data_IF_786721154506
#
_entry.id   IF_786721154506
#
_cell.length_a   1.000
_cell.length_b   1.000
_cell.length_c   1.000
_cell.angle_alpha   90.00
_cell.angle_beta   90.00
_cell.angle_gamma   90.00
#
_symmetry.space_group_name_H-M   'P 1'
#
loop_
_entity.id
_entity.type
_entity.pdbx_description
1 polymer ?
#
# COMPACT_ATOMS: atom_id res chain seq x y z
N UNK A 1 -13.72 -17.35 3.63
CA UNK A 1 -13.03 -18.26 2.42
C UNK A 1 -12.85 -16.73 1.28
N UNK A 2 -11.40 -16.15 1.71
CA UNK A 2 -11.15 -14.80 0.64
C UNK A 2 -10.68 -15.04 -0.75
N UNK A 3 -11.40 -14.31 -1.78
CA UNK A 3 -10.74 -14.59 -2.82
C UNK A 3 -9.21 -13.96 -2.93
N UNK A 4 -8.17 -14.61 -2.93
CA UNK A 4 -6.65 -13.53 -2.82
C UNK A 4 -6.75 -12.51 -4.39
N UNK A 5 -6.78 -11.28 -3.91
CA UNK A 5 -6.33 -10.76 -5.66
C UNK A 5 -4.94 -10.22 -5.24
N UNK A 6 -4.29 -9.81 -6.50
CA UNK A 6 -2.89 -9.39 -6.95
C UNK A 6 -2.84 -8.21 -5.86
N UNK A 7 -3.71 -7.39 -5.61
CA UNK A 7 -3.12 -6.56 -4.01
C UNK A 7 -3.13 -7.34 -2.78
N UNK A 8 -3.61 -8.71 -2.51
CA UNK A 8 -3.64 -9.04 -1.43
C UNK A 8 -1.64 -9.56 -1.16
N UNK A 9 -1.41 -10.01 -2.72
CA UNK A 9 -0.11 -10.61 -2.83
C UNK A 9 0.82 -9.44 -2.74
N UNK A 10 0.75 -8.59 -3.59
CA UNK A 10 1.30 -6.87 -3.21
C UNK A 10 1.88 -6.76 -1.41
N UNK A 11 0.11 -6.53 -0.63
CA UNK A 11 0.55 -6.60 0.36
C UNK A 11 1.65 -7.48 1.33
N UNK A 12 1.49 -8.51 0.97
CA UNK A 12 2.39 -10.01 1.67
C UNK A 12 3.90 -9.64 0.93
N UNK A 13 4.12 -9.23 0.11
CA UNK A 13 5.24 -8.76 -0.34
C UNK A 13 6.15 -7.88 0.42
N UNK A 14 4.97 -6.61 0.52
CA UNK A 14 5.69 -5.47 0.83
C UNK A 14 6.15 -5.78 2.19
N UNK A 15 5.26 -7.03 3.35
CA UNK A 15 5.32 -7.45 4.59
C UNK A 15 6.52 -8.17 4.83
N UNK A 16 6.96 -8.83 3.48
CA UNK A 16 8.09 -9.88 3.28
C UNK A 16 9.21 -9.41 3.79
N UNK A 17 9.12 -7.97 2.70
CA UNK A 17 10.25 -6.84 2.76
C UNK A 17 10.74 -5.97 3.77
N UNK A 18 9.70 -5.31 4.26
CA UNK A 18 9.82 -4.45 5.20
C UNK A 18 9.22 -4.56 6.45
N UNK A 19 9.61 -4.47 7.77
CA UNK A 19 8.56 -3.77 9.05
C UNK A 19 8.32 -2.41 8.93
N UNK A 20 7.07 -2.44 8.80
CA UNK A 20 5.81 -1.70 8.50
C UNK A 20 4.87 -1.37 9.03
N UNK A 21 4.26 -0.42 9.48
CA UNK A 21 2.53 -0.25 10.58
C UNK A 21 1.72 -0.20 8.58
N UNK A 22 0.44 -0.24 9.32
CA UNK A 22 -0.76 -0.05 8.09
C UNK A 22 -0.89 1.37 7.20
N UNK A 23 -0.29 2.62 8.43
CA UNK A 23 0.00 3.90 7.47
C UNK A 23 1.11 4.17 6.81
N UNK A 24 2.17 3.30 6.84
CA UNK A 24 3.15 3.45 5.96
C UNK A 24 2.77 2.82 4.68
N UNK A 25 2.23 1.59 4.74
CA UNK A 25 1.53 0.88 3.43
C UNK A 25 0.47 1.94 2.81
N UNK A 26 -0.11 2.49 3.58
CA UNK A 26 -1.37 3.28 2.58
C UNK A 26 -0.42 4.91 2.22
N UNK A 27 0.45 5.36 2.90
CA UNK A 27 1.67 6.54 2.71
C UNK A 27 1.83 5.63 1.13
N UNK A 28 2.86 4.77 1.24
CA UNK A 28 3.66 4.25 0.49
C UNK A 28 2.70 4.31 -1.10
N UNK A 29 1.54 3.64 -0.95
CA UNK A 29 0.75 3.02 -2.24
C UNK A 29 0.13 3.97 -2.91
N UNK A 30 0.17 5.36 -1.90
CA UNK A 30 -0.36 6.72 -2.24
C UNK A 30 1.04 7.02 -3.15
N UNK A 31 1.88 7.33 -3.04
CA UNK A 31 3.20 8.08 -3.68
C UNK A 31 3.66 7.42 -4.99
N UNK A 32 3.22 5.92 -4.72
CA UNK A 32 3.46 5.19 -5.97
C UNK A 32 2.30 5.43 -7.20
N UNK A 33 1.12 5.81 -6.03
CA UNK A 33 0.05 5.95 -7.28
C UNK A 33 -0.08 7.40 -7.96
N UNK A 34 0.80 8.37 -7.19
CA UNK A 34 0.35 9.87 -7.61
C UNK A 34 2.10 10.22 -8.69
N UNK A 35 2.83 8.71 -8.33
CA UNK A 35 4.21 9.58 -9.45
C UNK A 35 3.91 8.85 -11.13
N UNK A 36 2.84 7.97 -11.12
CA UNK A 36 2.28 7.88 -12.43
C UNK A 36 1.31 8.94 -12.94
N UNK A 37 2.03 9.35 -14.21
CA UNK A 37 0.43 10.18 -14.51
C UNK A 37 -0.71 9.28 -15.35
N UNK A 38 -0.40 7.68 -15.05
CA UNK A 38 -1.34 6.75 -16.20
C UNK A 38 -1.86 5.83 -14.67
N UNK A 39 -2.71 5.26 -15.15
CA UNK A 39 -3.32 4.73 -14.48
C UNK A 39 -2.96 3.16 -14.60
N UNK A 40 -2.86 2.53 -12.86
CA UNK A 40 -1.93 1.37 -12.87
C UNK A 40 -2.84 0.57 -12.81
N UNK A 41 -3.04 -0.82 -13.26
CA UNK A 41 -3.66 -1.74 -12.99
C UNK A 41 -4.06 -2.17 -11.43
N UNK A 42 -2.95 -2.27 -10.48
CA UNK A 42 -2.78 -2.38 -9.62
C UNK A 42 -2.64 -1.45 -8.12
N UNK A 43 -3.11 -0.45 -8.72
CA UNK A 43 -2.99 0.82 -8.04
C UNK A 43 -4.53 1.83 -7.77
N UNK A 44 -5.78 1.00 -8.22
CA UNK A 44 -6.78 1.67 -8.29
C UNK A 44 -7.33 2.05 -6.75
N UNK A 45 -6.75 2.25 -5.90
CA UNK A 45 -6.90 2.59 -4.31
C UNK A 45 -8.00 4.27 -3.81
N UNK A 46 -9.02 4.02 -3.39
CA UNK A 46 -10.14 5.12 -2.94
C UNK A 46 -9.21 5.78 -1.86
N UNK A 47 -8.37 6.69 -2.50
CA UNK A 47 -7.49 7.23 -1.62
C UNK A 47 -8.40 8.62 -0.65
N UNK A 48 -8.31 9.00 0.25
CA UNK A 48 -8.77 9.76 0.81
C UNK A 48 -7.84 10.94 1.67
N UNK A 49 -7.59 11.97 1.62
CA UNK A 49 -6.91 12.92 2.73
C UNK A 49 -7.04 12.55 4.06
N UNK A 50 -6.57 12.07 4.71
CA UNK A 50 -6.57 12.19 6.57
C UNK A 50 -5.44 13.52 7.09
N UNK A 51 -5.74 13.55 8.44
CA UNK A 51 -4.87 14.60 9.01
C UNK A 51 -3.42 13.84 9.43
N UNK A 52 -3.09 12.28 9.04
CA UNK A 52 -2.26 11.63 9.19
C UNK A 52 -1.45 11.24 8.13
N UNK A 53 -2.14 11.46 6.76
CA UNK A 53 -1.47 10.95 5.58
C UNK A 53 -2.63 10.52 4.75
N UNK A 54 -1.95 9.92 3.19
CA UNK A 54 -3.02 9.32 2.50
C UNK A 54 -3.99 8.25 3.38
N UNK A 55 -5.29 7.92 3.09
CA UNK A 55 -5.62 6.61 3.51
C UNK A 55 -6.45 6.14 2.47
N UNK A 56 -6.46 4.79 2.07
CA UNK A 56 -7.94 4.14 1.37
C UNK A 56 -8.40 3.04 2.04
N UNK A 57 -9.38 2.87 2.01
CA UNK A 57 -10.31 1.75 2.57
C UNK A 57 -10.35 0.59 1.87
N UNK A 58 -10.22 0.58 0.82
CA UNK A 58 -9.73 -0.64 -0.06
C UNK A 58 -8.25 -1.40 0.51
N UNK A 59 -7.31 -0.81 0.51
CA UNK A 59 -6.12 -0.93 1.50
C UNK A 59 -6.48 -1.50 2.92
N UNK A 60 -7.25 -0.90 3.60
CA UNK A 60 -7.25 -1.35 4.82
C UNK A 60 -8.49 -2.29 5.03
N UNK A 61 -9.18 -2.76 3.94
CA UNK A 61 -9.89 -3.78 4.00
C UNK A 61 -9.35 -5.28 3.36
N UNK A 62 -7.94 -4.96 2.73
CA UNK A 62 -7.05 -5.82 2.41
C UNK A 62 -6.36 -6.16 3.80
N UNK A 63 -5.53 -5.19 4.60
CA UNK A 63 -5.32 -5.64 5.66
C UNK A 63 -6.22 -6.65 6.45
N UNK A 64 -7.43 -5.81 6.82
CA UNK A 64 -8.18 -6.58 7.65
C UNK A 64 -8.43 -8.29 7.20
N UNK A 65 -8.46 -8.36 5.79
CA UNK A 65 -8.95 -9.38 5.89
C UNK A 65 -7.79 -10.68 5.44
N UNK A 66 -6.37 -10.40 5.26
CA UNK A 66 -5.44 -10.48 6.07
C UNK A 66 -5.11 -10.73 7.27
N UNK A 67 -5.52 -10.15 8.24
CA UNK A 67 -5.66 -10.23 9.75
C UNK A 67 -6.97 -11.28 10.01
N UNK A 68 -8.07 -11.40 9.64
CA UNK A 68 -8.99 -12.19 9.67
C UNK A 68 -8.70 -14.00 9.07
N UNK A 69 -7.85 -13.69 8.29
CA UNK A 69 -7.07 -15.04 7.52
C UNK A 69 -5.99 -15.48 8.24
N UNK A 70 -5.58 -15.13 9.12
CA UNK A 70 -4.00 -15.06 10.11
C UNK A 70 -2.74 -15.00 9.05
N UNK A 71 -2.63 -14.16 8.28
CA UNK A 71 -1.78 -14.69 7.42
C UNK A 71 -0.87 -13.32 7.66
N UNK A 72 -1.05 -12.45 8.63
CA UNK A 72 -0.55 -11.30 9.21
C UNK A 72 -0.84 -10.92 10.73
N UNK A 73 0.07 -10.28 11.50
CA UNK A 73 -0.14 -10.41 12.82
C UNK A 73 0.49 -8.86 12.88
N UNK A 74 -0.82 -7.96 13.34
CA UNK A 74 0.04 -6.41 13.96
C UNK A 74 0.08 -5.99 15.36
N UNK A 75 1.14 -5.55 15.87
CA UNK A 75 1.86 -5.28 16.82
C UNK A 75 1.82 -3.26 16.54
N UNK A 76 1.78 -2.51 17.82
CA UNK A 76 2.10 -1.13 18.35
C UNK A 76 2.90 -0.88 17.16
N UNK A 77 4.09 -1.63 16.87
CA UNK A 77 4.80 -0.91 16.39
C UNK A 77 5.20 -1.53 14.81
N UNK A 78 4.33 -2.35 14.23
CA UNK A 78 4.78 -3.20 12.75
C UNK A 78 3.71 -3.97 12.34
N UNK A 79 3.21 -4.04 11.09
CA UNK A 79 2.35 -5.55 11.30
C UNK A 79 3.58 -6.65 10.43
N UNK A 80 3.25 -7.82 10.82
CA UNK A 80 4.36 -8.79 10.18
C UNK A 80 3.86 -9.86 9.69
N UNK A 81 4.53 -10.43 8.68
CA UNK A 81 3.91 -11.84 7.95
C UNK A 81 3.85 -12.92 8.96
N UNK A 82 3.01 -13.94 9.01
CA UNK A 82 2.93 -15.23 9.38
C UNK A 82 3.70 -16.64 8.91
N UNK A 83 3.87 -17.19 8.90
CA UNK A 83 4.45 -18.69 8.30
C UNK A 83 3.36 -19.01 7.25
N UNK A 84 1.84 -18.72 7.45
CA UNK A 84 1.03 -19.04 6.53
C UNK A 84 0.66 -18.06 5.77
N UNK A 85 1.12 -16.70 5.57
CA UNK A 85 1.22 -15.64 5.18
C UNK A 85 2.47 -15.82 4.02
N UNK A 86 3.31 -16.48 4.39
CA UNK A 86 4.29 -16.94 3.59
C UNK A 86 4.14 -17.73 2.74
N UNK A 87 3.87 -19.16 2.99
CA UNK A 87 2.98 -19.66 2.09
C UNK A 87 2.14 -19.34 1.12
N UNK A 88 1.17 -18.35 1.76
CA UNK A 88 0.47 -17.97 0.15
C UNK A 88 1.17 -17.07 -0.42
N UNK A 89 2.17 -16.16 0.31
CA UNK A 89 3.05 -15.75 -0.88
C UNK A 89 3.66 -16.18 -1.80
N UNK A 90 4.65 -17.31 -1.55
CA UNK A 90 5.11 -18.63 -2.08
C UNK A 90 4.30 -18.73 -3.40
N UNK A 91 3.25 -19.25 -3.19
CA UNK A 91 2.31 -19.75 -4.41
C UNK A 91 1.42 -19.04 -5.20
N UNK A 92 1.36 -17.92 -4.86
CA UNK A 92 0.85 -17.00 -5.19
C UNK A 92 1.58 -15.72 -5.99
N UNK A 93 2.64 -15.42 -5.78
CA UNK A 93 4.01 -14.46 -5.89
C UNK A 93 4.49 -14.23 -7.08
N UNK A 94 3.95 -15.09 -7.91
CA UNK A 94 4.46 -14.85 -9.70
C UNK A 94 3.34 -14.21 -10.07
N UNK A 95 2.13 -13.69 -9.76
CA UNK A 95 0.77 -13.06 -10.15
C UNK A 95 1.61 -11.27 -10.17
N UNK A 96 2.17 -11.50 -9.65
CA UNK A 96 3.03 -9.88 -9.10
C UNK A 96 3.68 -9.56 -10.59
N UNK A 97 4.56 -10.87 -11.34
CA UNK A 97 5.07 -10.76 -12.99
C UNK A 97 4.92 -9.67 -13.21
N UNK A 98 3.44 -9.53 -13.93
CA UNK A 98 3.51 -8.25 -15.01
C UNK A 98 3.07 -7.04 -14.18
N UNK A 99 3.50 -6.92 -13.13
CA UNK A 99 3.31 -5.40 -12.12
C UNK A 99 4.70 -5.17 -11.71
N UNK A 100 6.06 -5.71 -12.38
CA UNK A 100 7.21 -5.49 -12.22
C UNK A 100 7.68 -4.02 -12.02
N UNK A 101 7.30 -3.20 -12.96
CA UNK A 101 7.34 -1.51 -12.82
C UNK A 101 6.63 -0.64 -11.67
N UNK A 102 5.60 -1.38 -11.04
CA UNK A 102 5.00 -0.89 -9.93
C UNK A 102 5.71 -1.42 -8.99
N UNK A 103 6.23 -2.70 -8.60
CA UNK A 103 7.08 -3.14 -7.80
C UNK A 103 8.34 -2.18 -7.46
N UNK A 104 8.77 -2.09 -8.55
CA UNK A 104 10.12 -0.93 -8.89
C UNK A 104 10.26 0.41 -7.72
N UNK A 105 9.35 0.87 -8.22
CA UNK A 105 8.55 1.87 -7.91
C UNK A 105 8.29 2.06 -5.69
N UNK A 106 7.90 1.45 -5.44
CA UNK A 106 8.11 0.51 -4.42
C UNK A 106 8.92 0.36 -3.34
N UNK A 107 9.89 -0.74 -4.26
CA UNK A 107 10.99 -0.22 -3.91
C UNK A 107 11.75 1.12 -3.82
N UNK A 108 12.06 1.97 -4.99
CA UNK A 108 12.39 2.78 -4.62
C UNK A 108 12.32 4.28 -4.01
N UNK A 109 11.24 4.10 -3.40
CA UNK A 109 10.59 5.14 -2.36
C UNK A 109 10.64 4.28 -1.20
N UNK A 110 10.70 3.00 -0.86
CA UNK A 110 10.61 2.38 0.87
C UNK A 110 12.24 2.52 0.63
N UNK A 111 13.32 2.15 -0.16
CA UNK A 111 15.03 2.80 -0.08
C UNK A 111 15.15 3.71 0.59
N UNK A 112 14.41 4.53 0.64
CA UNK A 112 15.11 6.29 0.40
C UNK A 112 14.43 6.70 1.96
N UNK A 113 13.24 6.11 2.30
CA UNK A 113 12.63 6.27 3.92
C UNK A 113 12.46 4.98 4.57
N UNK A 114 13.11 3.75 4.28
CA UNK A 114 12.99 2.42 5.49
C UNK A 114 13.58 2.76 6.39
N UNK A 115 14.35 3.66 7.04
CA UNK A 115 14.97 4.09 8.01
C UNK A 115 14.11 5.56 8.65
N UNK A 116 12.89 5.74 7.85
CA UNK A 116 12.50 7.23 7.98
C UNK A 116 11.44 6.68 7.95
N UNK A 117 9.92 6.21 8.48
CA UNK A 117 8.90 6.34 8.27
C UNK A 117 7.89 7.67 8.49
N UNK A 118 8.88 8.38 9.62
CA UNK A 118 8.06 9.74 9.61
C UNK A 118 8.51 10.91 8.10
N UNK A 119 9.87 10.29 7.78
CA UNK A 119 9.98 11.07 6.08
C UNK A 119 9.09 10.70 5.18
N UNK A 120 8.78 9.63 5.25
CA UNK A 120 7.96 9.09 4.14
C UNK A 120 6.08 9.83 4.38
N UNK A 121 6.08 9.78 5.88
CA UNK A 121 4.68 10.65 5.87
C UNK A 121 4.67 12.16 5.53
N UNK A 122 6.03 12.76 6.09
CA UNK A 122 6.53 14.27 5.43
C UNK A 122 6.25 14.05 3.71
N UNK A 123 6.45 13.44 3.19
CA UNK A 123 6.87 12.90 1.56
C UNK A 123 4.91 13.17 0.99
N UNK A 124 4.14 12.66 1.82
CA UNK A 124 2.84 12.94 1.28
C UNK A 124 2.59 14.13 1.71
N UNK A 125 2.82 14.65 2.70
CA UNK A 125 2.23 16.14 3.06
C UNK A 125 2.86 17.35 1.51
N UNK A 126 4.01 16.75 0.84
CA UNK A 126 4.60 17.72 -0.20
C UNK A 126 4.13 17.56 -1.23
N UNK A 127 3.35 16.26 -1.79
CA UNK A 127 3.29 16.44 -2.91
C UNK A 127 2.04 16.95 -3.02
N UNK A 128 1.57 17.13 -4.45
CA UNK A 128 1.13 18.41 -5.39
C UNK A 128 -0.49 17.61 -5.30
N UNK A 129 -0.60 16.43 -5.24
CA UNK A 129 -1.80 15.76 -5.53
C UNK A 129 -2.36 15.80 -4.57
N UNK A 130 -1.73 15.24 -3.38
CA UNK A 130 -2.37 15.01 -1.87
C UNK A 130 -2.59 16.73 -1.59
N UNK A 131 -2.34 17.86 -1.48
CA UNK A 131 -2.48 19.23 -1.19
C UNK A 131 -3.61 19.69 -2.00
N UNK A 132 -4.04 19.27 -2.93
CA UNK A 132 -4.91 19.87 -4.01
C UNK A 132 -6.19 19.58 -3.12
N UNK A 133 -6.72 18.04 -2.33
CA UNK A 133 -7.48 17.92 -1.84
C UNK A 133 -7.53 18.16 -0.27
N UNK A 134 -8.96 18.67 0.14
CA UNK A 134 -9.21 18.84 1.21
C UNK A 134 -9.45 17.43 2.44
N UNK A 135 -9.21 17.83 3.77
CA UNK A 135 -9.28 16.71 4.82
C UNK A 135 -10.61 15.82 4.45
N UNK A 136 -10.68 14.84 4.44
CA UNK A 136 -12.39 13.86 4.32
C UNK A 136 -12.63 13.57 2.69
N UNK A 137 -11.47 14.61 1.25
CA UNK A 137 -12.02 14.24 0.02
C UNK A 137 -11.08 13.05 -0.22
N UNK A 138 -11.39 12.67 -1.72
CA UNK A 138 -10.96 12.05 -2.47
C UNK A 138 -9.66 12.66 -3.08
N UNK A 139 -8.57 11.86 -3.12
CA UNK A 139 -7.12 12.73 -3.45
C UNK A 139 -7.15 12.77 -5.24
N UNK A 140 -7.75 11.37 -5.69
CA UNK A 140 -8.03 10.93 -6.99
C UNK A 140 -9.17 10.84 -7.66
N UNK A 141 -9.22 11.75 -8.02
CA UNK A 141 -11.29 11.98 -9.32
C UNK A 141 -10.55 10.70 -10.35
N UNK A 142 -10.54 9.48 -10.54
CA UNK A 142 -10.95 8.62 -11.62
C UNK A 142 -12.21 9.25 -12.35
N UNK A 143 -12.16 9.76 -13.32
CA UNK A 143 -13.25 10.29 -14.41
C UNK A 143 -13.97 9.01 -14.30
N UNK A 144 -15.33 8.74 -14.14
CA UNK A 144 -16.02 7.55 -14.48
C UNK A 144 -17.01 8.53 -16.01
N UNK A 145 -15.63 8.56 -16.95
CA UNK A 145 -16.30 9.21 -18.28
C UNK A 145 -16.59 8.13 -19.14
#
# INVERSE_FOLDING_TARGET
MIFYTVQHVLILRLLICYKVKSATIHNLLFLVSAAKNEEQELAFYDFVRTRLGAYSRGIQRIIDELKQERLIEESEDSIRITQRGMQIYYNLGASLNPFSSFWDLCLEIMERYVNDPEGLSKRVFCDITFRRAKVGERIFSYGWS
#
